data_IF_938100186813
#
_entry.id   IF_938100186813
#
_cell.length_a   1.000
_cell.length_b   1.000
_cell.length_c   1.000
_cell.angle_alpha   90.00
_cell.angle_beta   90.00
_cell.angle_gamma   90.00
#
_symmetry.space_group_name_H-M   'P 1'
#
loop_
_entity.id
_entity.type
_entity.pdbx_description
1 polymer ?
#
# COMPACT_ATOMS: atom_id res chain seq x y z
N UNK A 1 11.04 -1.53 3.59
CA UNK A 1 10.15 -1.41 3.22
C UNK A 1 8.69 -1.23 3.93
N UNK A 2 8.47 -1.59 5.26
CA UNK A 2 6.96 -1.53 5.57
C UNK A 2 6.10 -0.60 5.70
N UNK A 3 6.48 0.57 5.42
CA UNK A 3 5.29 2.05 5.14
C UNK A 3 5.27 2.18 3.71
N UNK A 4 5.44 1.14 2.73
CA UNK A 4 5.54 1.71 1.63
C UNK A 4 4.29 1.39 0.82
N UNK A 5 3.19 1.41 1.34
CA UNK A 5 1.49 0.79 1.09
C UNK A 5 0.97 2.51 0.27
N UNK A 6 0.37 2.01 -1.03
CA UNK A 6 0.11 2.84 -2.07
C UNK A 6 -0.83 4.06 -1.22
N UNK A 7 -1.81 3.36 -0.05
CA UNK A 7 -2.61 3.89 0.64
C UNK A 7 -1.82 5.08 1.55
N UNK A 8 -0.56 4.71 2.34
CA UNK A 8 -0.30 5.41 3.43
C UNK A 8 0.45 6.80 2.37
N UNK A 9 1.41 6.37 1.12
CA UNK A 9 1.64 7.11 0.46
C UNK A 9 0.29 8.18 -0.41
N UNK A 10 -0.56 7.89 -0.34
CA UNK A 10 -1.48 9.44 -0.53
C UNK A 10 -2.17 9.55 0.54
N UNK A 11 -2.18 8.67 1.40
CA UNK A 11 -2.41 8.88 3.38
C UNK A 11 -1.44 10.84 3.12
N UNK A 12 -0.25 10.75 3.44
CA UNK A 12 0.60 11.40 3.55
C UNK A 12 0.43 12.37 2.59
N UNK A 13 0.20 12.46 1.62
CA UNK A 13 -0.21 13.73 0.70
C UNK A 13 -1.33 14.46 0.96
N UNK A 14 -2.39 13.28 0.80
CA UNK A 14 -3.24 14.30 1.48
C UNK A 14 -3.47 15.06 3.02
N UNK A 15 -2.59 14.95 3.91
CA UNK A 15 -2.46 15.19 5.20
C UNK A 15 -2.09 16.91 5.00
N UNK A 16 -0.38 16.73 4.24
CA UNK A 16 0.22 17.76 3.57
C UNK A 16 -0.85 18.87 2.62
N UNK A 17 -1.37 18.54 1.96
CA UNK A 17 -2.50 19.29 1.24
C UNK A 17 -3.15 19.80 2.22
N UNK A 18 -3.96 19.32 2.95
CA UNK A 18 -5.17 19.87 3.59
C UNK A 18 -4.41 20.42 4.69
N UNK A 19 -3.02 20.21 5.70
CA UNK A 19 -2.49 21.53 6.52
C UNK A 19 -2.69 22.47 5.62
N UNK A 20 -1.79 22.52 4.15
CA UNK A 20 -1.52 23.91 3.10
C UNK A 20 -2.77 24.39 3.13
N UNK A 21 -4.44 23.93 2.70
CA UNK A 21 -5.30 24.61 2.37
C UNK A 21 -5.70 25.68 4.00
N UNK A 22 -5.51 25.09 5.08
CA UNK A 22 -6.01 25.37 6.03
C UNK A 22 -4.99 26.19 6.51
N UNK A 23 -3.83 26.71 6.41
CA UNK A 23 -2.71 27.51 6.74
C UNK A 23 -3.28 28.49 5.31
N UNK A 24 -3.48 28.64 4.59
CA UNK A 24 -3.68 30.01 3.44
C UNK A 24 -5.51 29.73 3.70
N UNK A 25 -6.46 29.55 4.44
CA UNK A 25 -7.78 29.59 4.20
C UNK A 25 -8.41 29.28 2.81
N UNK A 26 -7.41 28.49 2.19
CA UNK A 26 -7.59 27.57 1.12
C UNK A 26 -9.45 26.77 1.27
N UNK A 27 -10.34 26.30 0.54
CA UNK A 27 -11.40 24.92 1.06
C UNK A 27 -10.40 24.05 -0.07
N UNK A 28 -10.49 22.62 0.72
CA UNK A 28 -9.51 21.53 -0.27
C UNK A 28 -10.96 21.26 -0.94
N UNK A 29 -9.99 20.93 -2.18
CA UNK A 29 -10.70 20.59 -3.18
C UNK A 29 -9.83 19.19 -4.10
N UNK A 30 -9.17 18.33 -3.53
CA UNK A 30 -8.59 17.19 -4.02
C UNK A 30 -9.30 15.82 -3.89
N UNK A 31 -9.03 15.18 -4.64
CA UNK A 31 -9.37 13.70 -4.29
C UNK A 31 -8.22 12.62 -5.00
N UNK A 32 -7.64 12.15 -3.56
CA UNK A 32 -5.90 11.11 -3.86
C UNK A 32 -6.59 10.30 -3.52
N UNK A 33 -6.27 9.11 -4.17
CA UNK A 33 -6.65 7.55 -3.74
C UNK A 33 -5.51 6.94 -4.43
N UNK A 34 -5.37 5.74 -4.12
CA UNK A 34 -4.22 4.78 -4.73
C UNK A 34 -4.92 3.87 -5.85
N UNK A 35 -4.64 3.49 -6.87
CA UNK A 35 -5.12 2.64 -7.34
C UNK A 35 -5.58 1.53 -7.16
N UNK A 36 -7.12 1.07 -7.61
CA UNK A 36 -7.60 -0.24 -7.06
C UNK A 36 -6.70 -1.37 -7.06
N UNK A 37 -6.72 -2.37 -6.30
CA UNK A 37 -5.69 -3.83 -6.66
C UNK A 37 -6.39 -4.31 -7.62
N UNK A 38 -5.99 -5.08 -8.86
CA UNK A 38 -6.20 -5.96 -9.89
C UNK A 38 -7.30 -7.05 -9.41
N UNK A 39 -6.70 -7.76 -8.27
CA UNK A 39 -8.20 -8.43 -7.82
C UNK A 39 -8.97 -8.01 -6.10
N UNK A 40 -9.32 -7.24 -6.09
CA UNK A 40 -10.10 -6.30 -4.80
C UNK A 40 -10.52 -7.53 -4.23
N UNK A 41 -10.95 -8.75 -4.64
CA UNK A 41 -11.61 -9.67 -3.62
C UNK A 41 -10.91 -10.93 -3.76
N UNK A 42 -10.20 -11.05 -1.79
CA UNK A 42 -9.94 -12.47 -1.42
C UNK A 42 -10.61 -13.34 -1.26
N UNK A 43 -10.48 -14.71 -2.01
CA UNK A 43 -10.92 -15.73 -1.14
C UNK A 43 -10.06 -16.50 -0.66
N UNK A 44 -10.49 -17.14 0.86
CA UNK A 44 -9.60 -17.70 1.82
C UNK A 44 -10.24 -18.02 3.20
N UNK A 45 -9.95 -19.49 3.66
CA UNK A 45 -10.28 -20.12 4.62
C UNK A 45 -10.22 -19.90 6.25
N UNK A 46 -9.32 -18.99 6.42
CA UNK A 46 -8.62 -17.79 7.15
C UNK A 46 -8.39 -16.32 7.00
N UNK A 47 -8.87 -15.66 8.13
CA UNK A 47 -8.18 -13.67 7.81
C UNK A 47 -6.48 -14.14 7.71
N UNK A 48 -5.85 -14.81 7.78
CA UNK A 48 -4.32 -14.84 8.34
C UNK A 48 -3.74 -15.55 6.76
N UNK A 49 -4.67 -16.33 5.88
CA UNK A 49 -4.72 -16.50 4.74
C UNK A 49 -4.54 -15.27 3.98
N UNK A 50 -5.88 -14.85 4.10
CA UNK A 50 -6.13 -13.47 3.54
C UNK A 50 -5.37 -12.14 3.56
N UNK A 51 -4.75 -12.23 4.46
CA UNK A 51 -3.61 -11.34 4.93
C UNK A 51 -2.44 -11.51 4.38
N UNK A 52 -1.99 -12.38 4.24
CA UNK A 52 -0.51 -13.06 3.54
C UNK A 52 -1.42 -12.84 1.75
N UNK A 53 -2.32 -13.30 1.17
CA UNK A 53 -2.41 -13.10 0.18
C UNK A 53 -2.45 -11.83 -0.33
N UNK A 54 -2.88 -10.67 -0.18
CA UNK A 54 -3.00 -9.49 0.65
C UNK A 54 -1.69 -8.55 0.22
N UNK A 55 -0.75 -9.41 1.24
CA UNK A 55 0.64 -9.03 1.35
C UNK A 55 1.86 -9.64 2.01
N UNK A 56 2.29 -10.53 1.55
CA UNK A 56 3.63 -11.55 2.64
C UNK A 56 4.62 -10.65 2.30
N UNK A 57 5.46 -9.75 3.52
CA UNK A 57 6.28 -9.74 3.42
C UNK A 57 8.02 -10.99 3.36
N UNK A 58 7.24 -11.78 2.86
CA UNK A 58 8.45 -12.98 3.12
C UNK A 58 8.92 -13.05 2.19
N UNK A 59 8.07 -12.12 0.98
CA UNK A 59 8.61 -12.01 -0.92
C UNK A 59 9.70 -11.16 -1.03
N UNK A 60 9.09 -9.94 -0.12
CA UNK A 60 10.57 -8.69 -0.18
C UNK A 60 11.82 -8.75 0.70
N UNK A 61 11.51 -9.97 1.80
CA UNK A 61 12.76 -10.76 2.40
C UNK A 61 13.71 -11.45 1.61
N UNK A 62 12.85 -12.13 1.10
CA UNK A 62 13.66 -13.31 -0.09
C UNK A 62 14.20 -12.67 -1.19
N UNK A 63 13.41 -11.63 -2.02
CA UNK A 63 14.38 -10.49 -2.97
C UNK A 63 15.36 -10.18 -2.20
N UNK A 64 15.60 -9.89 -1.18
CA UNK A 64 16.52 -8.79 -0.78
C UNK A 64 17.77 -9.72 -0.43
N UNK A 65 16.98 -10.61 0.77
CA UNK A 65 18.57 -11.87 0.95
C UNK A 65 19.15 -12.64 -0.50
N UNK A 66 18.02 -12.27 -1.47
CA UNK A 66 18.90 -13.27 -3.04
C UNK A 66 19.90 -12.11 -3.66
N UNK A 67 19.37 -10.96 -3.64
CA UNK A 67 20.30 -9.74 -4.18
C UNK A 67 20.72 -8.84 -3.28
N UNK A 68 21.27 -8.71 -2.10
CA UNK A 68 21.38 -7.19 -1.29
C UNK A 68 21.84 -6.11 -1.83
N UNK A 69 22.99 -6.26 -3.29
CA UNK A 69 23.30 -5.17 -4.01
C UNK A 69 22.20 -4.05 -4.73
N UNK A 70 21.29 -5.26 -4.83
CA UNK A 70 19.59 -4.52 -5.75
C UNK A 70 19.05 -3.51 -4.33
N UNK A 71 19.07 -3.48 -3.15
CA UNK A 71 19.17 -2.78 -2.10
C UNK A 71 17.73 -1.71 -2.68
N UNK A 72 18.73 -0.49 -2.63
CA UNK A 72 18.18 0.62 -3.29
C UNK A 72 17.09 0.31 -4.81
N UNK A 73 17.59 -0.45 -5.50
CA UNK A 73 16.56 -0.93 -6.88
C UNK A 73 15.44 -1.27 -6.36
N UNK A 74 14.91 -2.72 -5.41
CA UNK A 74 14.22 -3.26 -4.95
C UNK A 74 13.11 -1.70 -4.07
N UNK A 75 13.77 -0.95 -3.20
CA UNK A 75 13.13 -0.10 -3.03
C UNK A 75 12.56 0.96 -3.73
N UNK A 76 13.57 1.72 -4.92
CA UNK A 76 12.76 2.41 -6.07
C UNK A 76 11.52 1.64 -6.73
N UNK A 77 11.99 0.39 -7.44
CA UNK A 77 10.73 -0.41 -7.69
C UNK A 77 10.15 -1.36 -7.33
N UNK A 78 9.55 -0.73 -5.94
CA UNK A 78 8.95 -1.43 -5.23
C UNK A 78 7.36 -1.64 -5.82
N UNK A 79 6.58 -2.78 -5.55
CA UNK A 79 5.44 -3.14 -6.19
C UNK A 79 4.03 -2.01 -5.83
N UNK A 80 3.38 -1.99 -5.98
CA UNK A 80 2.00 -1.56 -5.89
C UNK A 80 1.24 -2.65 -4.69
N UNK A 81 1.54 -1.99 -3.44
CA UNK A 81 0.81 -2.42 -2.53
C UNK A 81 0.01 -1.89 -1.55
N UNK A 82 -1.41 -2.57 -1.82
CA UNK A 82 -2.65 -1.98 -1.37
C UNK A 82 -2.21 -2.62 0.08
N UNK A 83 -3.06 -1.38 1.16
CA UNK A 83 -3.60 -2.07 2.32
C UNK A 83 -4.77 -2.69 2.52
N UNK A 84 -5.50 -3.78 3.59
CA UNK A 84 -6.60 -4.57 4.08
C UNK A 84 -8.21 -3.96 3.64
N UNK A 85 -7.75 -2.34 4.16
CA UNK A 85 -9.19 -2.01 3.07
C UNK A 85 -9.96 -1.91 1.80
N UNK A 86 -8.37 -2.18 0.80
CA UNK A 86 -8.59 -1.93 -0.42
C UNK A 86 -9.11 -3.44 -1.27
N UNK A 87 -9.12 -4.45 0.11
CA UNK A 87 -10.07 -6.21 -0.64
C UNK A 87 -11.12 -5.93 0.25
N UNK A 88 -12.21 -7.10 -0.15
CA UNK A 88 -13.19 -7.45 0.18
C UNK A 88 -12.75 -8.90 0.31
N UNK A 89 -13.05 -9.59 1.43
CA UNK A 89 -12.67 -10.69 1.91
C UNK A 89 -13.85 -11.72 2.10
N UNK A 90 -13.73 -12.95 1.38
CA UNK A 90 -14.87 -14.02 1.19
C UNK A 90 -14.05 -15.18 1.94
N UNK A 91 -14.76 -15.66 2.70
CA UNK A 91 -14.49 -16.72 3.73
C UNK A 91 -15.17 -17.91 2.48
N UNK A 92 -14.10 -18.69 2.31
CA UNK A 92 -14.68 -20.38 1.28
C UNK A 92 -14.14 -21.48 2.08
#
# INVERSE_FOLDING_TARGET
>A
IAGYSADGKANATRMALTALCRFFGLKPDFHIAPPKPLNPVITASTETEAYLQMYDPRRDSDALKANPELFEKLRGDYPLRRERQAYLFRQG
#
